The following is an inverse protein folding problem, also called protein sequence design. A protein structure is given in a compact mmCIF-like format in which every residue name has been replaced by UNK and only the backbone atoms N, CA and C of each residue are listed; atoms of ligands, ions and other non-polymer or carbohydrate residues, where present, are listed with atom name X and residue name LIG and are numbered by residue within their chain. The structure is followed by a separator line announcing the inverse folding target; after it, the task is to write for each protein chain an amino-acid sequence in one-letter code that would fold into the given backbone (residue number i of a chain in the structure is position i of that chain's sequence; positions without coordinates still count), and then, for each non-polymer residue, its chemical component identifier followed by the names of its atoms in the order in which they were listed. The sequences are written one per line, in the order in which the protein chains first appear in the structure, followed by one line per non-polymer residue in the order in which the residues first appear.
data_IF_209429417270
#
_entry.id   IF_209429417270
#
_cell.length_a   1.000
_cell.length_b   1.000
_cell.length_c   1.000
_cell.angle_alpha   90.00
_cell.angle_beta   90.00
_cell.angle_gamma   90.00
#
_symmetry.space_group_name_H-M   'P 1'
#
loop_
_entity.id
_entity.type
_entity.pdbx_description
1 polymer ?
#
# COMPACT_ATOMS: atom_id res chain seq x y z
N UNK A 1 -31.77 -30.41 -45.44
CA UNK A 1 -31.20 -29.10 -45.06
C UNK A 1 -31.94 -27.88 -44.51
N UNK A 2 -33.25 -28.71 -44.28
CA UNK A 2 -34.49 -27.11 -43.86
C UNK A 2 -34.41 -27.46 -42.61
N UNK A 3 -34.38 -28.95 -41.91
CA UNK A 3 -34.16 -28.56 -40.40
C UNK A 3 -32.86 -28.61 -39.33
N UNK A 4 -31.99 -28.53 -40.32
CA UNK A 4 -30.83 -28.26 -39.41
C UNK A 4 -30.39 -26.83 -39.22
N UNK A 5 -31.04 -25.56 -40.22
CA UNK A 5 -31.18 -24.12 -39.72
C UNK A 5 -32.60 -23.85 -39.00
N UNK A 6 -33.30 -24.66 -38.68
CA UNK A 6 -34.81 -24.50 -37.85
C UNK A 6 -34.01 -24.55 -36.15
N UNK A 7 -33.28 -25.84 -36.05
CA UNK A 7 -32.72 -25.35 -35.08
C UNK A 7 -31.19 -24.55 -34.42
N UNK A 8 -30.64 -24.13 -35.16
CA UNK A 8 -29.71 -23.38 -35.05
C UNK A 8 -30.33 -21.27 -34.88
N UNK A 9 -32.02 -21.13 -35.14
CA UNK A 9 -32.78 -20.24 -35.37
C UNK A 9 -33.56 -20.06 -33.87
N UNK A 10 -33.78 -21.24 -33.30
CA UNK A 10 -34.08 -21.18 -31.99
C UNK A 10 -32.61 -20.63 -30.96
N UNK A 11 -31.58 -21.49 -31.13
CA UNK A 11 -30.49 -20.97 -30.19
C UNK A 11 -30.25 -19.24 -30.51
N UNK A 12 -30.60 -19.06 -31.20
CA UNK A 12 -30.44 -17.55 -31.49
C UNK A 12 -31.39 -16.25 -31.19
N UNK A 13 -32.74 -16.74 -30.97
CA UNK A 13 -33.94 -16.22 -30.18
C UNK A 13 -33.94 -15.99 -29.12
N UNK A 14 -32.90 -16.95 -28.20
CA UNK A 14 -32.71 -16.39 -26.97
C UNK A 14 -31.45 -15.88 -26.33
N UNK A 15 -30.68 -15.15 -27.04
CA UNK A 15 -30.04 -13.81 -26.69
C UNK A 15 -31.04 -12.95 -26.29
N UNK A 16 -31.35 -12.44 -25.08
CA UNK A 16 -31.70 -11.54 -24.47
C UNK A 16 -31.78 -10.42 -25.27
N UNK A 17 -33.20 -9.57 -24.99
CA UNK A 17 -33.62 -8.31 -24.74
C UNK A 17 -32.71 -7.79 -23.33
N UNK A 18 -31.67 -6.97 -23.74
CA UNK A 18 -31.35 -6.14 -22.83
C UNK A 18 -31.70 -4.61 -23.51
N UNK A 19 -32.70 -4.29 -22.33
CA UNK A 19 -33.34 -2.70 -22.03
C UNK A 19 -32.55 -2.11 -21.34
N UNK A 20 -31.53 -1.16 -21.66
CA UNK A 20 -31.08 -0.03 -20.70
C UNK A 20 -32.00 1.32 -20.75
N UNK A 21 -32.44 1.24 -19.13
CA UNK A 21 -33.57 2.98 -19.31
C UNK A 21 -32.12 3.65 -18.15
N UNK A 22 -31.56 4.05 -18.88
CA UNK A 22 -30.54 5.50 -18.42
C UNK A 22 -31.45 6.81 -18.23
N UNK A 23 -31.89 7.10 -16.91
CA UNK A 23 -32.71 8.18 -16.31
C UNK A 23 -31.62 9.47 -15.67
N UNK A 24 -30.97 9.92 -16.94
CA UNK A 24 -30.94 10.95 -16.45
C UNK A 24 -30.44 12.33 -15.99
N UNK A 25 -31.20 12.51 -14.77
CA UNK A 25 -31.82 13.76 -13.87
C UNK A 25 -30.08 13.54 -12.84
N UNK A 26 -29.29 14.60 -12.15
CA UNK A 26 -28.83 15.13 -11.14
C UNK A 26 -27.78 14.61 -10.26
N UNK A 27 -26.89 15.06 -9.83
CA UNK A 27 -25.40 15.47 -9.30
C UNK A 27 -25.80 14.90 -8.16
N UNK A 28 -25.42 13.86 -8.11
CA UNK A 28 -24.20 12.85 -6.81
C UNK A 28 -23.67 11.45 -7.44
N UNK A 29 -22.85 11.08 -8.27
CA UNK A 29 -22.84 9.89 -8.70
C UNK A 29 -22.39 8.60 -7.48
N UNK A 30 -23.27 7.66 -7.39
CA UNK A 30 -23.16 6.51 -6.73
C UNK A 30 -23.61 5.69 -7.83
N UNK A 31 -22.72 5.44 -8.52
CA UNK A 31 -23.86 4.51 -9.41
C UNK A 31 -23.95 3.08 -9.09
N UNK A 32 -25.26 2.49 -8.55
CA UNK A 32 -25.04 0.84 -8.09
C UNK A 32 -25.62 0.54 -9.09
N UNK A 33 -25.41 -0.44 -10.24
CA UNK A 33 -26.04 -0.94 -10.80
C UNK A 33 -26.06 -2.79 -10.37
N UNK A 34 -26.99 -2.98 -10.17
CA UNK A 34 -27.60 -4.17 -9.64
C UNK A 34 -28.24 -4.98 -11.20
N UNK A 35 -27.09 -5.99 -11.27
CA UNK A 35 -27.27 -7.13 -11.83
C UNK A 35 -27.62 -8.18 -11.31
N UNK A 36 -29.02 -8.55 -11.16
CA UNK A 36 -29.36 -9.75 -10.44
C UNK A 36 -29.36 -10.85 -11.48
N UNK A 37 -29.11 -11.88 -12.02
CA UNK A 37 -28.89 -13.08 -12.46
C UNK A 37 -29.51 -14.26 -11.62
N UNK A 38 -31.43 -14.03 -11.70
CA UNK A 38 -32.03 -14.53 -11.09
C UNK A 38 -32.97 -15.31 -12.37
N UNK A 39 -31.91 -16.61 -12.98
CA UNK A 39 -32.72 -17.64 -14.14
C UNK A 39 -32.06 -18.29 -14.81
N UNK A 40 -31.93 -19.36 -14.80
CA UNK A 40 -31.34 -20.42 -15.41
C UNK A 40 -30.68 -21.45 -14.12
N UNK A 41 -31.59 -21.55 -13.27
CA UNK A 41 -31.81 -23.18 -12.34
C UNK A 41 -32.22 -24.47 -13.98
N UNK A 42 -33.12 -23.99 -14.84
CA UNK A 42 -33.44 -24.55 -15.51
C UNK A 42 -32.98 -25.52 -16.79
N UNK A 43 -31.30 -25.13 -16.65
CA UNK A 43 -31.21 -25.75 -17.89
C UNK A 43 -31.06 -27.27 -17.71
N UNK A 44 -30.67 -27.43 -16.62
CA UNK A 44 -30.20 -29.75 -16.34
C UNK A 44 -31.63 -30.10 -16.44
N UNK A 45 -33.18 -29.41 -16.66
CA UNK A 45 -34.15 -30.46 -16.78
C UNK A 45 -34.32 -30.88 -18.48
N UNK A 46 -33.99 -29.60 -19.47
CA UNK A 46 -34.21 -29.93 -20.82
C UNK A 46 -32.99 -30.94 -21.70
N UNK A 47 -31.72 -31.55 -21.03
CA UNK A 47 -31.41 -32.52 -21.41
C UNK A 47 -31.89 -33.27 -21.01
N UNK A 48 -32.59 -33.60 -19.68
CA UNK A 48 -33.43 -35.06 -19.81
C UNK A 48 -34.46 -35.21 -20.75
N UNK A 49 -34.77 -34.35 -21.20
CA UNK A 49 -36.63 -34.58 -21.52
C UNK A 49 -36.15 -34.82 -23.13
N UNK A 50 -34.60 -34.37 -23.81
CA UNK A 50 -34.38 -34.66 -24.94
C UNK A 50 -33.85 -35.91 -25.25
N UNK A 51 -33.54 -36.75 -24.68
CA UNK A 51 -32.22 -37.50 -24.05
C UNK A 51 -33.94 -38.76 -23.87
N UNK A 52 -35.11 -38.52 -23.27
CA UNK A 52 -35.69 -39.51 -23.22
C UNK A 52 -36.29 -39.79 -24.29
N UNK A 53 -36.77 -38.27 -25.04
CA UNK A 53 -37.57 -38.68 -26.54
C UNK A 53 -36.74 -39.51 -27.78
N UNK A 54 -35.51 -40.11 -27.52
CA UNK A 54 -34.61 -40.83 -28.74
C UNK A 54 -34.76 -42.32 -27.89
N UNK A 55 -35.46 -42.84 -27.47
CA UNK A 55 -35.74 -44.10 -26.91
C UNK A 55 -35.85 -44.76 -27.94
N UNK A 56 -34.64 -45.59 -28.19
CA UNK A 56 -34.17 -47.16 -29.04
C UNK A 56 -35.05 -47.84 -28.44
N UNK A 57 -36.27 -47.87 -27.57
CA UNK A 57 -37.02 -48.54 -27.56
C UNK A 57 -37.71 -48.75 -28.86
N UNK A 58 -38.27 -47.71 -28.73
CA UNK A 58 -39.40 -47.46 -30.07
C UNK A 58 -39.89 -48.10 -31.28
N UNK A 59 -38.19 -48.23 -31.81
CA UNK A 59 -37.40 -49.02 -33.12
C UNK A 59 -37.37 -50.77 -32.44
N UNK A 60 -36.62 -50.93 -31.28
CA UNK A 60 -36.52 -52.29 -31.04
C UNK A 60 -38.08 -53.02 -30.84
N UNK A 61 -39.47 -52.06 -30.27
CA UNK A 61 -40.49 -52.51 -30.12
C UNK A 61 -41.36 -53.02 -31.53
N UNK A 62 -41.05 -51.87 -32.65
CA UNK A 62 -41.60 -52.45 -33.75
C UNK A 62 -40.86 -53.68 -34.72
N UNK A 63 -39.37 -53.61 -34.42
CA UNK A 63 -39.07 -55.07 -34.85
C UNK A 63 -39.37 -56.28 -34.42
N UNK A 64 -39.67 -56.30 -32.98
CA UNK A 64 -40.08 -57.83 -32.03
C UNK A 64 -41.34 -57.79 -32.29
N UNK A 65 -42.34 -56.66 -32.75
CA UNK A 65 -43.50 -56.99 -33.25
C UNK A 65 -43.97 -57.72 -34.69
N UNK A 66 -43.01 -56.88 -35.33
CA UNK A 66 -43.18 -57.26 -37.23
C UNK A 66 -42.39 -58.82 -37.03
N UNK A 67 -41.52 -59.58 -36.20
CA UNK A 67 -40.84 -60.57 -36.16
C UNK A 67 -41.84 -61.77 -35.34
N UNK A 68 -42.68 -61.69 -34.78
CA UNK A 68 -44.06 -61.85 -33.84
C UNK A 68 -45.01 -62.05 -35.32
N UNK A 69 -45.57 -61.28 -35.45
CA UNK A 69 -46.78 -61.49 -36.06
C UNK A 69 -45.89 -62.70 -37.73
N UNK A 70 -44.77 -62.53 -38.38
CA UNK A 70 -44.42 -63.59 -39.51
C UNK A 70 -44.07 -65.14 -38.69
N UNK A 71 -43.73 -64.80 -37.53
CA UNK A 71 -43.62 -66.27 -36.67
C UNK A 71 -44.97 -66.70 -36.65
N UNK A 72 -46.20 -65.80 -36.34
CA UNK A 72 -47.57 -66.10 -36.30
C UNK A 72 -48.14 -66.90 -37.57
N UNK A 73 -47.83 -66.03 -38.86
CA UNK A 73 -48.28 -66.66 -40.25
C UNK A 73 -47.44 -67.57 -41.13
N UNK A 74 -46.18 -67.89 -40.13
CA UNK A 74 -46.22 -69.48 -40.36
C UNK A 74 -46.13 -70.65 -39.68
N UNK A 75 -47.21 -70.10 -38.35
CA UNK A 75 -47.78 -71.67 -37.60
C UNK A 75 -49.05 -72.16 -38.13
N UNK A 76 -49.64 -70.65 -38.45
CA UNK A 76 -51.04 -70.81 -39.10
C UNK A 76 -50.78 -71.68 -40.52
N UNK A 77 -49.83 -71.41 -41.52
CA UNK A 77 -49.45 -72.29 -42.71
C UNK A 77 -49.20 -73.82 -42.52
N UNK A 78 -48.43 -74.39 -41.12
CA UNK A 78 -48.58 -75.53 -40.69
C UNK A 78 -49.84 -75.89 -40.20
N UNK A 79 -50.88 -75.58 -39.93
CA UNK A 79 -52.07 -75.76 -39.19
C UNK A 79 -53.06 -76.20 -40.51
N UNK A 80 -52.68 -75.39 -41.86
CA UNK A 80 -53.60 -75.57 -42.96
C UNK A 80 -53.38 -76.94 -43.54
N UNK A 81 -51.58 -77.39 -43.39
CA UNK A 81 -51.11 -79.12 -43.74
C UNK A 81 -51.70 -79.89 -43.05
N UNK A 82 -52.31 -79.42 -41.67
CA UNK A 82 -52.34 -80.75 -41.22
C UNK A 82 -54.21 -81.36 -41.34
N UNK A 83 -55.15 -79.95 -41.84
CA UNK A 83 -56.39 -80.51 -41.42
C UNK A 83 -56.65 -81.00 -43.00
N UNK A 84 -55.21 -80.99 -44.35
CA UNK A 84 -56.30 -81.56 -45.73
C UNK A 84 -55.81 -83.24 -45.88
N UNK A 85 -55.84 -83.89 -44.52
CA UNK A 85 -55.32 -85.42 -44.26
C UNK A 85 -56.50 -85.95 -43.60
N UNK A 86 -57.77 -85.63 -44.75
CA UNK A 86 -59.38 -86.84 -44.14
C UNK A 86 -60.26 -86.71 -45.41
N UNK A 87 -60.20 -87.28 -46.39
CA UNK A 87 -61.43 -87.59 -47.15
C UNK A 87 -61.28 -88.87 -48.23
N UNK A 88 -60.71 -90.26 -48.03
CA UNK A 88 -60.62 -91.28 -49.35
C UNK A 88 -61.68 -91.08 -50.30
N UNK A 89 -61.22 -91.13 -51.15
CA UNK A 89 -62.01 -92.34 -52.36
C UNK A 89 -60.92 -92.23 -52.89
N UNK A 90 -61.13 -93.62 -54.12
CA UNK A 90 -60.18 -94.26 -55.33
C UNK A 90 -60.36 -93.36 -56.48
N UNK A 91 -59.60 -93.26 -57.08
CA UNK A 91 -58.94 -93.47 -58.34
C UNK A 91 -58.98 -92.30 -59.47
N UNK A 92 -57.87 -91.78 -59.80
CA UNK A 92 -57.41 -91.44 -61.22
C UNK A 92 -56.00 -90.72 -60.93
N UNK A 93 -55.05 -91.69 -62.17
CA UNK A 93 -53.69 -91.07 -61.76
C UNK A 93 -53.39 -89.80 -62.66
N UNK A 94 -53.20 -88.64 -61.53
CA UNK A 94 -52.61 -87.08 -62.61
C UNK A 94 -52.16 -86.91 -61.11
N UNK A 95 -50.62 -87.77 -60.55
CA UNK A 95 -48.88 -87.36 -60.30
C UNK A 95 -48.36 -86.19 -61.04
N UNK A 96 -48.98 -85.01 -61.48
CA UNK A 96 -47.92 -84.32 -61.54
C UNK A 96 -47.98 -82.63 -61.15
N UNK A 97 -49.10 -82.57 -60.54
CA UNK A 97 -49.24 -80.93 -60.00
C UNK A 97 -48.88 -81.14 -58.57
N UNK A 98 -48.51 -81.95 -57.46
CA UNK A 98 -48.48 -81.63 -55.98
C UNK A 98 -46.87 -81.36 -55.90
N UNK A 99 -45.82 -82.11 -56.87
CA UNK A 99 -44.52 -81.85 -56.66
C UNK A 99 -43.75 -80.48 -56.67
N UNK A 100 -44.59 -79.44 -57.85
CA UNK A 100 -44.40 -78.32 -57.93
C UNK A 100 -44.27 -77.01 -57.12
N UNK A 101 -45.68 -77.48 -56.06
CA UNK A 101 -45.87 -77.10 -55.17
C UNK A 101 -44.81 -76.77 -54.03
N UNK A 102 -44.69 -77.67 -53.59
CA UNK A 102 -43.75 -77.89 -52.28
C UNK A 102 -42.12 -77.58 -53.03
N UNK A 103 -41.97 -77.19 -53.90
CA UNK A 103 -40.53 -76.64 -54.46
C UNK A 103 -40.84 -75.05 -55.07
N UNK A 104 -42.20 -74.63 -55.29
CA UNK A 104 -42.12 -73.12 -54.80
C UNK A 104 -42.20 -72.63 -53.37
N UNK A 105 -42.75 -73.58 -52.29
CA UNK A 105 -42.96 -73.64 -51.01
C UNK A 105 -41.51 -73.34 -50.40
N UNK A 106 -41.35 -74.53 -50.53
CA UNK A 106 -39.02 -74.21 -50.51
C UNK A 106 -38.41 -73.23 -50.63
N UNK A 107 -38.65 -72.27 -52.21
CA UNK A 107 -38.32 -71.30 -52.59
C UNK A 107 -38.75 -70.33 -52.17
N UNK A 108 -40.18 -70.29 -51.63
CA UNK A 108 -40.26 -69.26 -50.74
C UNK A 108 -39.96 -68.77 -49.60
N UNK A 109 -39.77 -70.15 -48.84
CA UNK A 109 -39.21 -70.21 -47.45
C UNK A 109 -37.58 -69.57 -47.46
N UNK A 110 -36.96 -70.01 -48.80
CA UNK A 110 -35.56 -69.48 -49.20
C UNK A 110 -35.50 -67.87 -49.20
N UNK A 111 -36.36 -67.86 -49.83
CA UNK A 111 -36.66 -65.80 -50.25
C UNK A 111 -36.91 -65.44 -48.89
N UNK A 112 -37.96 -65.89 -48.58
CA UNK A 112 -38.10 -64.96 -46.58
C UNK A 112 -36.86 -64.99 -46.24
N UNK A 113 -36.27 -66.06 -45.64
CA UNK A 113 -34.92 -65.74 -45.02
C UNK A 113 -33.52 -64.52 -45.49
N UNK A 114 -33.82 -65.02 -46.72
CA UNK A 114 -33.07 -63.64 -47.62
C UNK A 114 -33.08 -62.28 -47.15
N UNK A 115 -34.84 -62.12 -47.46
CA UNK A 115 -34.96 -61.01 -46.66
C UNK A 115 -35.15 -60.73 -45.36
N UNK A 116 -35.44 -61.79 -44.32
CA UNK A 116 -35.57 -61.68 -43.08
C UNK A 116 -33.76 -61.21 -42.92
N UNK A 117 -32.92 -61.46 -42.93
CA UNK A 117 -31.60 -61.30 -43.39
C UNK A 117 -30.76 -60.16 -43.59
N UNK A 118 -31.76 -59.96 -44.76
CA UNK A 118 -31.58 -58.22 -45.30
C UNK A 118 -31.89 -57.16 -44.83
N UNK A 119 -32.82 -57.40 -44.22
CA UNK A 119 -33.61 -56.37 -42.91
C UNK A 119 -33.55 -56.53 -41.84
N UNK A 120 -32.76 -57.40 -41.10
CA UNK A 120 -31.75 -57.38 -40.06
C UNK A 120 -30.55 -56.48 -40.34
N UNK A 121 -29.65 -57.09 -41.02
CA UNK A 121 -28.85 -55.96 -41.52
C UNK A 121 -29.12 -55.26 -41.78
N UNK A 122 -29.83 -54.25 -42.89
CA UNK A 122 -30.36 -52.64 -42.86
C UNK A 122 -30.50 -52.21 -41.27
N UNK A 123 -31.49 -52.78 -40.85
CA UNK A 123 -31.96 -52.41 -39.64
C UNK A 123 -30.69 -51.87 -38.36
N UNK A 124 -29.86 -52.97 -38.50
CA UNK A 124 -28.69 -52.76 -37.55
C UNK A 124 -27.36 -51.88 -38.12
N UNK A 125 -27.16 -51.60 -39.48
CA UNK A 125 -26.71 -50.76 -40.30
C UNK A 125 -27.40 -48.73 -39.57
N UNK A 126 -28.32 -49.25 -39.96
CA UNK A 126 -29.42 -47.56 -39.66
C UNK A 126 -28.77 -47.29 -38.02
N UNK A 127 -29.08 -48.36 -37.02
CA UNK A 127 -28.93 -48.02 -36.07
C UNK A 127 -27.46 -47.85 -35.49
N UNK A 128 -26.81 -48.41 -36.11
CA UNK A 128 -25.15 -48.33 -35.85
C UNK A 128 -24.98 -46.46 -36.15
N UNK A 129 -25.67 -46.25 -37.67
CA UNK A 129 -25.21 -45.00 -38.29
C UNK A 129 -25.85 -43.71 -37.50
N UNK A 130 -26.91 -43.87 -36.65
CA UNK A 130 -27.84 -43.83 -35.42
C UNK A 130 -27.02 -43.20 -34.57
N UNK A 131 -26.43 -43.81 -34.05
CA UNK A 131 -25.44 -44.23 -32.68
C UNK A 131 -24.27 -43.43 -32.83
N UNK A 132 -24.13 -43.62 -34.16
CA UNK A 132 -22.57 -42.43 -34.30
C UNK A 132 -23.05 -40.86 -34.38
N UNK A 133 -23.82 -40.95 -35.17
CA UNK A 133 -24.94 -40.06 -35.43
C UNK A 133 -25.02 -39.08 -33.91
N UNK A 134 -25.70 -39.67 -32.96
CA UNK A 134 -25.70 -39.29 -31.67
C UNK A 134 -24.39 -38.54 -30.94
N UNK A 135 -23.37 -39.69 -31.09
CA UNK A 135 -22.34 -39.55 -30.31
C UNK A 135 -21.26 -38.62 -30.62
N UNK A 136 -21.17 -37.82 -32.02
CA UNK A 136 -20.98 -36.64 -32.49
C UNK A 136 -21.50 -35.47 -32.24
N UNK A 137 -22.71 -35.53 -31.89
CA UNK A 137 -23.79 -34.22 -31.91
C UNK A 137 -23.38 -34.17 -30.15
N UNK A 138 -23.35 -35.08 -29.53
CA UNK A 138 -22.95 -35.52 -27.87
C UNK A 138 -21.38 -34.52 -27.62
N UNK A 139 -20.68 -35.04 -28.33
CA UNK A 139 -19.31 -34.39 -28.45
C UNK A 139 -19.47 -32.97 -28.71
N UNK A 140 -20.09 -32.47 -30.07
CA UNK A 140 -20.19 -31.20 -30.33
C UNK A 140 -20.93 -30.46 -29.18
N UNK A 141 -22.02 -30.90 -28.19
CA UNK A 141 -22.89 -30.81 -27.35
C UNK A 141 -22.13 -30.61 -25.94
N UNK A 142 -20.81 -30.78 -26.26
CA UNK A 142 -19.71 -30.80 -25.02
C UNK A 142 -19.14 -29.56 -25.12
N UNK A 143 -18.35 -29.19 -26.56
CA UNK A 143 -17.62 -28.46 -26.75
C UNK A 143 -18.39 -26.95 -26.75
N UNK A 144 -19.68 -26.88 -27.12
CA UNK A 144 -20.55 -25.81 -27.10
C UNK A 144 -20.86 -25.58 -25.13
N UNK A 145 -20.98 -26.33 -24.61
CA UNK A 145 -21.57 -25.88 -23.28
C UNK A 145 -20.20 -25.95 -22.55
N UNK A 146 -18.36 -26.14 -22.96
CA UNK A 146 -17.02 -25.93 -22.33
C UNK A 146 -16.75 -24.23 -22.67
N UNK A 147 -17.33 -23.93 -24.31
CA UNK A 147 -17.01 -22.65 -24.81
C UNK A 147 -17.58 -21.70 -24.08
N UNK A 148 -19.01 -21.63 -23.87
CA UNK A 148 -20.39 -21.23 -23.22
C UNK A 148 -19.70 -20.83 -22.08
N UNK A 149 -18.39 -22.08 -20.79
CA UNK A 149 -18.64 -21.70 -19.73
C UNK A 149 -17.14 -20.74 -19.62
N UNK A 150 -16.67 -20.95 -21.08
CA UNK A 150 -15.01 -20.11 -20.80
C UNK A 150 -15.52 -18.66 -21.28
N UNK A 151 -16.51 -18.09 -21.87
CA UNK A 151 -17.20 -17.27 -22.11
C UNK A 151 -17.72 -16.11 -21.09
N UNK A 152 -18.67 -16.83 -19.96
CA UNK A 152 -19.15 -16.75 -18.61
C UNK A 152 -17.73 -16.20 -18.13
N UNK A 153 -16.76 -16.82 -17.87
CA UNK A 153 -15.99 -16.37 -17.09
C UNK A 153 -14.87 -15.06 -17.59
N UNK A 154 -14.83 -15.05 -18.66
CA UNK A 154 -14.24 -14.22 -18.77
C UNK A 154 -15.18 -12.69 -19.32
N UNK A 155 -16.14 -12.94 -19.52
CA UNK A 155 -17.43 -11.82 -18.59
C UNK A 155 -16.97 -11.55 -17.52
N UNK A 156 -17.22 -12.43 -16.44
CA UNK A 156 -16.74 -11.76 -14.92
C UNK A 156 -15.21 -11.55 -14.77
N UNK A 157 -14.06 -12.12 -15.76
CA UNK A 157 -12.93 -11.35 -15.57
C UNK A 157 -12.79 -9.92 -16.03
N UNK A 158 -13.44 -9.60 -16.99
CA UNK A 158 -13.88 -8.01 -17.79
C UNK A 158 -14.63 -7.35 -16.74
N UNK A 159 -15.52 -7.74 -16.25
CA UNK A 159 -16.08 -6.90 -14.94
C UNK A 159 -15.81 -6.88 -13.97
N UNK A 160 -14.67 -7.61 -13.21
CA UNK A 160 -14.07 -7.45 -12.18
C UNK A 160 -12.68 -6.14 -12.39
N UNK A 161 -12.36 -6.51 -13.86
CA UNK A 161 -10.97 -5.22 -14.13
C UNK A 161 -11.53 -4.07 -14.42
N UNK A 162 -12.85 -3.95 -14.76
CA UNK A 162 -13.61 -2.60 -14.80
C UNK A 162 -14.21 -2.15 -13.44
N UNK A 163 -14.39 -3.12 -13.07
CA UNK A 163 -14.58 -2.25 -11.03
C UNK A 163 -13.18 -1.83 -10.75
N UNK A 164 -12.31 -2.66 -10.75
CA UNK A 164 -10.46 -2.35 -10.42
C UNK A 164 -10.08 -0.90 -10.88
N UNK A 165 -10.52 -0.82 -12.37
CA UNK A 165 -10.20 0.26 -12.90
C UNK A 165 -10.89 1.70 -12.25
N UNK A 166 -12.34 1.17 -11.71
CA UNK A 166 -12.79 2.40 -11.37
C UNK A 166 -12.29 2.51 -10.18
N UNK A 167 -12.16 1.82 -9.10
CA UNK A 167 -11.72 1.93 -7.80
C UNK A 167 -10.02 2.86 -7.80
N UNK A 168 -9.34 2.15 -9.20
CA UNK A 168 -8.07 3.26 -9.37
C UNK A 168 -8.38 4.58 -9.41
N UNK A 169 -9.51 5.08 -10.21
CA UNK A 169 -9.74 6.47 -10.43
C UNK A 169 -10.43 7.14 -9.55
N UNK A 170 -11.01 6.27 -8.48
CA UNK A 170 -11.82 7.04 -7.45
C UNK A 170 -10.33 7.12 -6.80
N UNK A 171 -9.46 6.38 -6.46
CA UNK A 171 -7.99 7.18 -5.50
C UNK A 171 -7.33 7.60 -5.80
N UNK A 172 -7.01 8.00 -7.69
CA UNK A 172 -6.20 8.88 -8.40
C UNK A 172 -6.90 10.35 -8.04
N UNK A 173 -8.35 10.53 -8.07
CA UNK A 173 -9.29 11.47 -7.86
C UNK A 173 -8.80 12.24 -6.61
N UNK A 174 -9.11 11.57 -5.90
CA UNK A 174 -8.67 11.67 -4.48
C UNK A 174 -7.38 12.22 -3.94
N UNK A 175 -6.44 11.77 -4.54
CA UNK A 175 -4.47 12.12 -4.51
C UNK A 175 -4.76 13.44 -4.98
N UNK A 176 -5.08 12.95 -6.36
CA UNK A 176 -5.08 14.99 -7.10
C UNK A 176 -6.13 16.30 -5.82
N UNK A 177 -7.01 15.81 -5.35
CA UNK A 177 -8.13 17.26 -4.19
C UNK A 177 -7.11 16.90 -3.05
N UNK A 178 -6.27 16.17 -2.61
CA UNK A 178 -5.41 16.27 -1.44
C UNK A 178 -4.64 17.02 -1.88
N UNK A 179 -3.77 17.10 -2.75
CA UNK A 179 -2.39 17.68 -3.70
C UNK A 179 -2.81 19.20 -3.87
N UNK A 180 -4.07 19.53 -4.72
CA UNK A 180 -4.63 20.94 -4.50
C UNK A 180 -4.66 21.40 -3.23
N UNK A 181 -5.31 20.74 -2.32
CA UNK A 181 -5.58 21.34 -0.98
C UNK A 181 -4.19 21.58 -0.49
N UNK A 182 -2.76 20.81 -0.43
CA UNK A 182 -2.03 21.18 -0.04
C UNK A 182 -1.11 22.79 -0.56
N UNK A 183 -1.45 22.36 -1.99
CA UNK A 183 -0.86 23.31 -2.41
C UNK A 183 -1.60 24.85 -1.94
N UNK A 184 -3.00 24.71 -1.74
CA UNK A 184 -3.80 25.95 -0.99
C UNK A 184 -2.55 26.45 -0.15
N UNK A 185 -2.81 25.42 1.18
CA UNK A 185 -2.32 25.50 2.71
C UNK A 185 -0.75 26.16 2.26
N UNK A 186 0.19 25.82 1.32
CA UNK A 186 1.63 26.34 1.17
C UNK A 186 1.30 27.45 0.30
N UNK A 187 0.52 28.12 -0.32
CA UNK A 187 0.50 29.32 -0.84
C UNK A 187 -0.19 30.05 0.15
N UNK A 188 -1.05 29.92 1.31
CA UNK A 188 -1.78 30.62 2.57
C UNK A 188 -0.18 30.86 3.42
N UNK A 189 0.74 29.82 3.31
CA UNK A 189 1.64 29.77 4.49
C UNK A 189 2.85 30.78 3.71
N UNK A 190 3.08 30.97 2.21
CA UNK A 190 3.72 32.18 1.97
C UNK A 190 3.27 33.37 1.99
N UNK A 191 1.80 33.80 2.07
CA UNK A 191 1.48 34.89 2.41
C UNK A 191 1.58 35.25 3.68
N UNK A 192 1.51 34.37 4.78
CA UNK A 192 1.69 34.60 6.23
C UNK A 192 3.16 35.14 6.10
N UNK A 193 4.46 34.52 5.47
CA UNK A 193 5.77 34.52 5.74
C UNK A 193 5.81 36.14 5.09
N UNK A 194 5.15 36.68 3.94
CA UNK A 194 5.79 37.82 3.32
C UNK A 194 4.92 39.13 4.59
N UNK A 195 4.03 38.76 5.34
CA UNK A 195 3.03 39.45 5.45
C UNK A 195 4.27 39.91 7.05
N UNK A 196 5.04 38.80 7.25
CA UNK A 196 5.96 38.72 9.13
C UNK A 196 7.34 39.52 8.25
N UNK A 197 7.38 39.46 7.06
CA UNK A 197 8.07 40.26 6.67
C UNK A 197 8.41 41.40 6.66
N UNK A 198 7.11 41.98 5.96
CA UNK A 198 6.87 43.46 6.25
C UNK A 198 6.70 44.03 7.40
N UNK A 199 6.57 42.93 8.68
CA UNK A 199 6.18 43.54 9.72
C UNK A 199 7.37 43.44 10.79
N UNK A 200 8.27 42.59 9.83
CA UNK A 200 9.65 43.04 10.57
C UNK A 200 10.39 44.36 9.79
N UNK A 201 10.36 44.57 9.32
CA UNK A 201 10.35 45.78 7.89
C UNK A 201 10.66 46.98 8.73
N UNK A 202 9.47 47.01 8.95
CA UNK A 202 8.11 48.21 9.83
C UNK A 202 8.95 48.27 11.37
N UNK A 203 9.18 47.19 11.67
CA UNK A 203 10.06 47.32 13.40
C UNK A 203 11.16 47.75 13.46
N UNK A 204 12.10 47.49 12.39
CA UNK A 204 13.24 48.32 11.79
C UNK A 204 13.43 49.27 11.73
N UNK A 205 12.20 49.70 10.96
CA UNK A 205 12.08 51.33 10.70
C UNK A 205 11.97 51.73 12.44
N UNK A 206 10.80 51.73 12.57
CA UNK A 206 10.48 52.55 14.19
C UNK A 206 11.88 51.90 15.11
N UNK A 207 12.55 51.43 14.85
CA UNK A 207 13.81 51.13 16.09
C UNK A 207 15.07 52.17 15.40
N UNK A 208 14.82 52.34 14.01
CA UNK A 208 16.17 53.10 13.42
C UNK A 208 15.54 54.55 14.29
N UNK A 209 14.33 54.79 13.87
CA UNK A 209 13.92 55.99 14.64
C UNK A 209 13.76 56.31 15.79
N UNK A 210 13.65 55.38 16.45
CA UNK A 210 13.76 55.66 18.28
C UNK A 210 15.45 55.70 18.29
N UNK A 211 16.31 55.32 17.90
CA UNK A 211 17.65 55.67 17.56
C UNK A 211 17.75 57.04 17.55
N UNK A 212 17.74 57.57 16.11
CA UNK A 212 17.91 59.04 15.91
C UNK A 212 17.13 59.67 17.21
N UNK A 213 16.14 59.46 17.46
CA UNK A 213 15.69 60.38 18.52
C UNK A 213 16.65 60.69 19.95
N UNK A 214 16.78 59.23 20.21
CA UNK A 214 17.79 59.12 21.53
C UNK A 214 19.27 59.81 21.37
N UNK A 215 19.43 59.69 19.83
CA UNK A 215 20.88 60.69 19.85
C UNK A 215 20.41 62.02 19.46
N UNK A 216 19.38 62.60 19.40
CA UNK A 216 19.36 64.06 19.33
C UNK A 216 18.87 64.49 20.90
N UNK A 217 18.49 63.55 21.53
CA UNK A 217 18.39 64.12 23.01
C UNK A 217 19.74 63.54 23.68
N UNK A 218 20.71 62.82 23.21
CA UNK A 218 22.16 63.07 24.19
C UNK A 218 23.17 64.23 23.83
N UNK A 219 22.71 65.21 22.67
CA UNK A 219 23.42 65.96 21.67
C UNK A 219 22.46 66.96 22.25
N UNK A 220 21.15 67.49 22.83
CA UNK A 220 20.47 68.43 23.24
C UNK A 220 21.10 68.28 25.17
N UNK A 221 21.35 67.35 25.79
CA UNK A 221 22.31 67.04 26.62
C UNK A 221 23.18 67.54 27.00
N UNK A 222 24.40 66.79 26.08
CA UNK A 222 25.69 67.77 25.85
C UNK A 222 25.99 69.08 25.64
N UNK A 223 24.87 69.40 24.88
CA UNK A 223 24.72 71.30 24.41
C UNK A 223 24.40 72.12 26.05
N UNK A 224 23.57 71.19 26.61
CA UNK A 224 22.72 72.10 27.68
C UNK A 224 24.41 71.86 28.98
N UNK A 225 24.87 70.81 29.15
CA UNK A 225 25.85 70.74 29.94
C UNK A 225 26.94 71.58 29.48
N UNK A 226 27.39 71.75 28.21
CA UNK A 226 28.44 72.99 27.67
C UNK A 226 28.10 74.28 28.24
N UNK A 227 26.37 74.65 28.42
CA UNK A 227 25.85 75.74 28.46
C UNK A 227 26.66 76.10 29.58
N UNK A 228 25.84 75.72 31.05
CA UNK A 228 26.46 75.16 32.25
C UNK A 228 27.60 75.45 32.70
N UNK A 229 28.32 74.82 32.36
CA UNK A 229 29.74 74.84 32.64
C UNK A 229 30.32 76.62 32.30
N UNK A 230 29.88 77.01 30.90
CA UNK A 230 30.21 78.16 30.47
C UNK A 230 29.44 79.18 31.69
N UNK A 231 28.25 78.99 31.79
CA UNK A 231 28.14 79.63 32.89
C UNK A 231 28.59 79.82 34.32
N UNK A 232 29.09 78.34 35.11
CA UNK A 232 29.98 78.37 36.61
C UNK A 232 31.35 78.91 35.60
N UNK A 233 31.72 78.38 35.11
CA UNK A 233 33.03 79.88 34.77
C UNK A 233 32.73 81.42 34.39
N UNK A 234 31.88 82.00 34.30
CA UNK A 234 31.87 82.85 34.04
C UNK A 234 32.09 83.80 35.78
N UNK A 235 30.42 83.06 36.14
CA UNK A 235 30.32 83.21 37.85
C UNK A 235 31.66 83.12 38.51
N UNK A 236 32.60 82.20 38.09
CA UNK A 236 33.51 81.76 38.88
C UNK A 236 34.83 83.23 38.86
N UNK A 237 34.80 83.58 37.49
CA UNK A 237 35.78 84.89 36.96
C UNK A 237 35.12 86.26 37.59
N UNK A 238 33.82 86.29 37.59
CA UNK A 238 33.15 87.47 38.38
C UNK A 238 33.32 87.41 40.05
N UNK A 239 33.35 86.27 40.65
CA UNK A 239 34.25 86.09 41.51
C UNK A 239 35.46 86.50 42.03
N UNK A 240 36.09 86.16 41.31
CA UNK A 240 37.47 86.61 41.26
C UNK A 240 37.46 87.99 40.93
N UNK A 241 37.18 88.60 40.38
CA UNK A 241 37.20 90.33 40.18
C UNK A 241 36.51 90.74 41.12
N UNK A 242 35.76 90.13 42.22
CA UNK A 242 34.67 90.60 43.19
C UNK A 242 35.87 90.81 44.55
N UNK A 243 36.61 89.44 44.15
CA UNK A 243 37.59 88.86 45.39
C UNK A 243 38.97 90.38 44.97
N UNK A 244 39.49 90.40 43.84
CA UNK A 244 40.83 90.76 43.53
C UNK A 244 40.18 92.76 44.25
N UNK A 245 38.53 93.32 43.88
CA UNK A 245 38.13 94.62 44.47
C UNK A 245 38.26 94.65 45.55
N UNK A 246 37.77 93.12 46.75
CA UNK A 246 38.31 93.24 47.99
C UNK A 246 39.41 93.05 48.74
N UNK A 247 40.69 92.71 47.70
CA UNK A 247 42.25 92.83 47.90
C UNK A 247 42.45 94.10 47.87
N UNK A 248 42.24 95.09 46.56
CA UNK A 248 42.69 96.00 46.64
C UNK A 248 42.08 96.86 48.30
N UNK A 249 41.56 96.24 48.88
CA UNK A 249 41.05 96.95 50.78
C UNK A 249 41.70 96.41 51.54
N UNK A 250 43.10 95.21 51.74
CA UNK A 250 43.52 95.11 52.57
C UNK A 250 44.70 94.32 51.94
N UNK A 251 45.82 95.34 52.01
CA UNK A 251 47.48 94.83 51.76
C UNK A 251 47.26 94.13 52.82
N UNK A 252 47.96 92.67 53.14
CA UNK A 252 49.18 92.63 54.13
C UNK A 252 49.15 91.14 54.76
N UNK A 253 49.72 90.11 55.12
CA UNK A 253 50.20 88.44 55.50
C UNK A 253 49.63 87.39 54.32
N UNK A 254 50.75 86.95 54.15
CA UNK A 254 52.13 86.72 53.81
C UNK A 254 51.64 84.66 54.68
N UNK A 255 52.59 84.13 53.74
CA UNK A 255 52.90 82.70 53.97
C UNK A 255 52.13 81.75 53.70
N UNK A 256 53.09 80.59 52.94
CA UNK A 256 53.54 79.35 52.91
C UNK A 256 52.73 78.00 53.22
N UNK A 257 51.99 77.29 53.05
CA UNK A 257 51.45 76.23 53.39
C UNK A 257 51.92 74.88 52.32
N UNK A 258 52.66 74.13 52.41
CA UNK A 258 53.29 72.84 51.56
C UNK A 258 51.48 71.90 51.44
N UNK A 259 52.43 71.46 50.24
CA UNK A 259 51.78 69.57 49.20
C UNK A 259 51.18 69.02 50.28
N UNK A 260 49.64 68.28 50.51
CA UNK A 260 49.82 67.35 50.63
C UNK A 260 48.96 66.12 49.65
N UNK A 261 49.60 65.68 48.84
CA UNK A 261 48.25 64.34 48.23
C UNK A 261 47.58 63.30 48.83
N UNK A 262 46.51 63.43 48.44
CA UNK A 262 45.78 61.96 48.81
C UNK A 262 44.66 61.77 47.43
N UNK A 263 45.78 60.06 47.10
CA UNK A 263 45.60 58.91 46.04
C UNK A 263 44.15 59.01 46.92
N UNK A 264 43.26 58.82 46.35
CA UNK A 264 42.13 57.96 46.62
C UNK A 264 41.88 56.94 45.93
N UNK A 265 42.39 55.83 46.71
CA UNK A 265 42.76 54.46 46.30
C UNK A 265 41.46 54.42 45.41
N UNK A 266 40.79 53.94 44.55
CA UNK A 266 39.69 53.32 43.75
C UNK A 266 39.54 52.02 44.27
N UNK A 267 38.90 51.76 45.53
CA UNK A 267 38.35 50.19 45.88
C UNK A 267 38.42 49.55 44.48
N UNK A 268 39.24 48.64 44.15
CA UNK A 268 38.81 47.37 43.59
C UNK A 268 37.53 46.91 43.75
N UNK A 269 36.40 47.53 43.86
CA UNK A 269 35.20 46.07 43.83
C UNK A 269 35.18 44.88 42.83
N UNK A 270 35.94 43.79 43.65
CA UNK A 270 35.48 42.23 42.74
C UNK A 270 34.40 42.40 42.77
N UNK A 271 33.35 42.74 41.70
CA UNK A 271 32.06 42.49 41.15
C UNK A 271 32.50 40.82 40.49
N UNK A 272 31.52 40.09 41.65
CA UNK A 272 30.96 39.13 41.46
C UNK A 272 30.25 39.24 40.40
N UNK A 273 30.59 38.72 38.96
CA UNK A 273 29.50 38.69 37.72
C UNK A 273 28.49 37.26 38.31
N UNK A 274 27.35 37.71 38.40
CA UNK A 274 26.23 37.04 38.50
C UNK A 274 26.29 35.94 37.18
N UNK A 275 26.29 34.95 37.45
CA UNK A 275 26.47 33.79 36.09
C UNK A 275 24.84 34.27 34.75
N UNK A 276 25.39 34.61 34.05
CA UNK A 276 24.47 34.87 32.75
C UNK A 276 24.67 36.26 31.86
N UNK A 277 25.62 35.49 30.91
CA UNK A 277 25.69 36.35 29.86
C UNK A 277 26.46 35.38 28.99
N UNK A 278 25.58 34.58 27.85
CA UNK A 278 25.96 33.57 27.09
C UNK A 278 26.40 34.27 25.84
N UNK A 279 27.81 34.40 25.27
CA UNK A 279 28.22 34.73 23.80
C UNK A 279 28.74 33.29 23.24
N UNK A 280 28.92 32.89 22.97
CA UNK A 280 29.69 31.69 21.62
C UNK A 280 30.93 31.85 21.32
N UNK A 281 31.35 30.81 21.48
CA UNK A 281 32.26 30.19 20.12
C UNK A 281 32.55 28.55 20.58
N UNK A 282 32.24 27.96 19.37
CA UNK A 282 33.28 26.32 18.89
C UNK A 282 33.86 25.61 20.11
N UNK A 283 32.81 25.27 20.63
CA UNK A 283 33.48 23.48 20.94
C UNK A 283 31.97 23.28 21.95
N UNK A 284 31.66 21.63 21.68
CA UNK A 284 30.89 21.15 22.25
C UNK A 284 31.67 20.34 23.48
N UNK A 285 31.86 21.15 24.49
CA UNK A 285 32.98 20.60 25.70
C UNK A 285 31.77 19.29 25.88
N UNK A 286 33.12 17.81 26.07
CA UNK A 286 31.93 16.83 27.22
C UNK A 286 31.46 17.31 28.10
N UNK A 287 31.12 18.39 28.89
CA UNK A 287 30.37 18.58 29.81
C UNK A 287 28.72 19.03 29.69
N UNK A 288 28.37 18.86 28.60
CA UNK A 288 26.78 19.35 28.42
C UNK A 288 26.42 18.00 28.47
N UNK A 289 27.07 17.25 27.79
CA UNK A 289 26.22 15.79 28.12
C UNK A 289 26.40 15.52 29.31
N UNK A 290 26.93 15.80 30.47
CA UNK A 290 27.14 15.34 31.84
C UNK A 290 25.64 16.09 32.47
N UNK A 291 25.58 17.54 31.82
CA UNK A 291 24.12 17.37 33.02
C UNK A 291 22.60 16.88 33.46
N UNK A 292 22.32 15.85 32.82
CA UNK A 292 21.63 14.75 33.48
C UNK A 292 21.97 13.41 32.85
N UNK A 293 22.13 12.71 34.23
CA UNK A 293 22.03 11.30 33.83
C UNK A 293 22.82 10.49 32.93
N UNK A 294 23.50 11.26 32.16
CA UNK A 294 23.96 10.25 30.47
C UNK A 294 25.43 10.35 31.28
N UNK A 295 25.78 8.70 31.17
CA UNK A 295 27.83 8.40 31.07
C UNK A 295 27.62 8.58 29.56
N UNK A 296 28.39 9.65 29.57
CA UNK A 296 29.36 9.66 28.19
C UNK A 296 29.46 7.95 27.99
N UNK A 297 29.68 7.29 26.71
CA UNK A 297 30.56 5.86 26.53
C UNK A 297 31.97 5.91 26.91
N UNK A 298 32.16 5.70 27.39
CA UNK A 298 33.51 5.19 27.95
C UNK A 298 33.88 3.73 27.71
N UNK A 299 33.28 3.22 26.66
CA UNK A 299 33.66 2.15 26.09
C UNK A 299 35.14 1.74 25.33
N UNK A 300 36.22 1.22 25.66
CA UNK A 300 37.21 1.13 24.99
C UNK A 300 38.33 2.21 24.80
N UNK A 301 39.04 2.60 25.63
CA UNK A 301 40.89 3.13 25.32
C UNK A 301 41.22 2.90 23.61
N UNK A 302 40.62 3.05 22.26
CA UNK A 302 40.91 2.56 21.20
C UNK A 302 42.49 3.46 21.19
N UNK A 303 43.34 2.80 21.11
CA UNK A 303 44.46 3.44 20.79
C UNK A 303 44.73 3.85 19.30
N UNK A 304 44.76 5.29 18.85
CA UNK A 304 44.84 5.19 17.76
C UNK A 304 43.38 6.17 16.50
N UNK A 305 42.26 5.97 16.79
CA UNK A 305 41.10 6.70 16.17
C UNK A 305 41.36 8.36 16.75
N UNK A 306 41.07 9.02 15.89
CA UNK A 306 41.40 10.23 15.99
C UNK A 306 39.52 10.92 16.08
N UNK A 307 39.70 11.31 17.04
CA UNK A 307 38.16 11.69 17.55
C UNK A 307 37.38 12.48 17.25
N UNK A 308 37.85 13.10 16.20
CA UNK A 308 37.67 14.62 15.56
C UNK A 308 36.55 13.97 14.15
N UNK A 309 36.52 12.77 14.13
CA UNK A 309 35.01 12.11 13.02
C UNK A 309 33.75 12.03 13.49
N UNK A 310 33.73 12.06 15.51
CA UNK A 310 32.66 11.77 16.10
C UNK A 310 31.56 12.83 16.41
N UNK A 311 32.60 13.53 17.01
CA UNK A 311 32.22 15.08 17.38
C UNK A 311 31.43 16.34 16.24
N UNK A 312 31.52 15.95 14.90
CA UNK A 312 30.32 16.28 13.75
C UNK A 312 29.33 15.85 13.75
N UNK A 313 28.50 15.12 14.61
CA UNK A 313 27.90 14.17 14.36
C UNK A 313 26.74 14.25 15.85
N UNK A 314 27.05 14.75 17.02
CA UNK A 314 26.02 14.53 18.15
C UNK A 314 26.33 13.85 18.91
N UNK A 315 25.69 13.72 20.13
CA UNK A 315 25.70 12.98 21.29
C UNK A 315 24.85 11.05 21.04
N UNK A 316 25.88 10.43 20.69
CA UNK A 316 24.97 9.03 20.86
C UNK A 316 24.98 8.13 22.52
N UNK A 317 23.80 7.74 22.86
CA UNK A 317 24.10 7.33 23.92
C UNK A 317 23.19 6.09 23.67
N UNK A 318 23.50 5.31 25.66
CA UNK A 318 22.22 4.15 25.62
C UNK A 318 21.45 4.10 26.34
N UNK A 319 20.14 3.64 26.56
CA UNK A 319 19.14 3.87 26.82
C UNK A 319 19.01 2.06 27.69
N UNK A 320 19.17 2.12 29.06
CA UNK A 320 19.87 0.90 30.08
C UNK A 320 18.02 0.61 30.01
N UNK A 321 17.53 0.87 29.95
CA UNK A 321 15.59 0.27 29.71
C UNK A 321 15.44 -0.22 28.77
N UNK A 322 15.14 -1.34 29.27
CA UNK A 322 14.44 -2.31 27.79
C UNK A 322 13.37 -2.10 27.83
N UNK A 323 12.92 -1.26 26.44
CA UNK A 323 11.36 -0.77 25.81
C UNK A 323 11.08 -1.32 24.70
N UNK A 324 10.09 -1.18 24.01
CA UNK A 324 9.64 -1.88 23.05
C UNK A 324 10.11 -0.81 21.64
N UNK A 325 10.04 -0.45 20.56
CA UNK A 325 10.75 0.22 19.84
C UNK A 325 10.72 1.73 19.68
N UNK A 326 8.68 1.98 19.54
CA UNK A 326 8.30 2.85 19.58
C UNK A 326 8.31 3.91 21.13
N UNK A 327 8.35 2.78 21.95
CA UNK A 327 8.56 3.44 23.52
C UNK A 327 10.06 3.81 23.71
N UNK A 328 11.32 3.01 23.06
CA UNK A 328 12.33 3.60 23.20
C UNK A 328 12.92 4.56 22.28
N UNK A 329 11.57 5.08 21.16
CA UNK A 329 12.06 6.34 20.25
C UNK A 329 10.79 7.48 20.78
N UNK A 330 10.03 7.42 21.61
CA UNK A 330 9.42 8.17 22.32
C UNK A 330 10.60 8.97 23.85
N UNK A 331 11.13 7.95 24.16
CA UNK A 331 11.79 8.36 25.39
C UNK A 331 13.00 8.79 24.98
N UNK A 332 13.88 8.74 23.70
CA UNK A 332 15.15 9.55 22.74
C UNK A 332 14.38 10.62 22.73
N UNK A 333 13.08 10.89 22.41
CA UNK A 333 12.60 12.28 21.70
C UNK A 333 12.19 13.05 22.62
N UNK A 334 11.79 13.09 24.07
CA UNK A 334 11.59 13.22 25.18
C UNK A 334 12.99 13.77 26.24
N UNK A 335 14.14 13.49 25.54
CA UNK A 335 15.58 13.73 25.81
C UNK A 335 16.41 14.64 24.92
N UNK A 336 15.35 14.91 23.75
CA UNK A 336 15.78 15.76 22.61
C UNK A 336 16.62 15.63 21.52
N UNK A 337 16.10 13.97 21.41
CA UNK A 337 17.42 13.05 20.02
C UNK A 337 15.94 12.73 19.35
N UNK A 338 16.47 11.76 19.04
CA UNK A 338 15.65 10.31 18.26
C UNK A 338 16.57 8.98 18.70
N UNK A 339 15.92 7.99 18.06
CA UNK A 339 16.81 6.66 18.07
C UNK A 339 17.94 6.91 16.73
N UNK A 340 18.87 6.10 17.21
CA UNK A 340 20.23 6.77 16.43
C UNK A 340 20.07 6.09 14.88
N UNK A 341 20.57 7.24 14.19
CA UNK A 341 20.48 6.76 12.69
C UNK A 341 22.15 7.20 12.06
N UNK A 342 22.98 6.18 11.99
CA UNK A 342 24.08 5.60 11.63
C UNK A 342 24.34 6.45 10.01
N UNK A 343 25.23 7.08 9.95
CA UNK A 343 25.51 8.44 8.52
C UNK A 343 26.25 7.15 7.63
N UNK A 344 26.88 5.99 8.24
CA UNK A 344 27.21 4.59 7.80
C UNK A 344 27.59 3.61 8.69
N UNK A 345 27.58 2.63 8.39
CA UNK A 345 27.44 1.28 8.96
C UNK A 345 28.10 1.02 9.38
N UNK A 346 29.85 1.54 8.65
CA UNK A 346 30.95 1.14 9.97
C UNK A 346 30.64 1.34 11.51
N UNK A 347 29.85 2.88 11.47
CA UNK A 347 29.83 3.44 12.80
C UNK A 347 29.33 2.74 13.78
N UNK A 348 28.56 1.62 13.10
CA UNK A 348 27.49 1.34 14.62
C UNK A 348 28.30 -0.40 14.79
N UNK A 349 29.29 -0.43 14.05
CA UNK A 349 30.59 -1.59 14.73
C UNK A 349 31.05 -1.40 16.25
N UNK A 350 31.01 -0.11 16.65
CA UNK A 350 31.49 0.71 17.62
C UNK A 350 30.56 0.51 19.17
N UNK A 351 29.43 0.00 18.68
CA UNK A 351 28.47 0.41 19.99
C UNK A 351 28.14 -1.23 19.90
N UNK A 352 28.32 -2.28 19.01
CA UNK A 352 27.82 -3.44 19.08
C UNK A 352 27.95 -4.54 19.72
N UNK A 353 29.79 -4.33 20.80
CA UNK A 353 30.45 -5.11 20.88
C UNK A 353 30.13 -5.49 23.03
N UNK A 354 29.23 -4.98 23.52
CA UNK A 354 29.09 -5.10 24.73
C UNK A 354 27.66 -5.73 25.29
N UNK A 355 26.86 -6.75 24.58
CA UNK A 355 25.68 -7.18 25.19
C UNK A 355 25.18 -8.15 24.38
N UNK A 356 24.60 -9.46 25.35
CA UNK A 356 24.21 -10.34 24.28
C UNK A 356 23.22 -9.95 23.65
N UNK A 357 21.92 -8.92 23.85
CA UNK A 357 20.84 -8.22 23.03
C UNK A 357 21.68 -7.07 22.73
N UNK A 358 21.75 -6.83 21.36
CA UNK A 358 21.64 -5.58 20.76
C UNK A 358 20.81 -5.02 20.98
N UNK A 359 21.18 -3.24 20.72
CA UNK A 359 20.37 -2.44 20.55
C UNK A 359 19.25 -2.18 19.28
N UNK A 360 17.86 -1.49 19.68
CA UNK A 360 17.30 -1.00 18.82
C UNK A 360 17.64 0.16 18.18
N UNK A 361 17.72 0.53 16.96
CA UNK A 361 18.14 1.75 16.03
C UNK A 361 17.05 2.57 15.72
N UNK A 362 17.15 3.49 14.73
CA UNK A 362 16.27 4.41 13.91
C UNK A 362 15.60 3.57 12.49
N UNK A 363 15.71 2.57 12.49
CA UNK A 363 15.33 1.92 11.40
C UNK A 363 13.12 1.20 11.39
N UNK A 364 12.94 1.67 10.48
CA UNK A 364 11.74 1.02 10.29
C UNK A 364 11.40 0.65 9.28
N UNK A 365 10.27 -0.31 9.30
CA UNK A 365 10.44 -0.92 7.81
C UNK A 365 11.75 -1.28 7.14
N UNK A 366 12.13 -0.29 5.81
CA UNK A 366 13.05 -0.82 5.47
C UNK A 366 13.81 0.96 5.34
N UNK A 367 13.24 1.57 6.05
CA UNK A 367 14.34 2.88 6.07
C UNK A 367 14.38 3.79 7.34
N UNK A 368 15.71 4.00 7.24
CA UNK A 368 15.94 5.19 8.08
C UNK A 368 15.32 6.23 9.05
N UNK A 369 15.04 6.62 9.85
CA UNK A 369 13.96 7.35 10.46
C UNK A 369 14.60 9.20 9.96
N UNK A 370 15.64 9.01 8.96
CA UNK A 370 16.43 9.82 8.33
C UNK A 370 15.27 9.93 6.85
N UNK A 371 14.41 8.91 6.60
CA UNK A 371 14.19 8.59 5.09
C UNK A 371 14.75 7.62 4.54
N UNK A 372 16.41 7.40 4.26
CA UNK A 372 16.97 6.39 3.68
C UNK A 372 16.70 5.34 3.40
N UNK A 373 16.98 4.97 2.57
CA UNK A 373 17.13 2.86 2.55
C UNK A 373 17.63 2.73 3.19
N UNK A 374 17.33 1.44 3.78
CA UNK A 374 18.73 0.84 4.26
C UNK A 374 19.47 -0.04 3.27
N UNK A 375 20.46 -0.19 3.38
CA UNK A 375 21.48 -0.51 2.08
C UNK A 375 21.77 -2.20 2.32
N UNK A 376 21.37 -2.88 1.64
CA UNK A 376 21.13 -4.36 1.54
C UNK A 376 22.54 -5.35 2.59
N UNK A 377 23.92 -4.87 2.77
CA UNK A 377 24.56 -5.08 3.38
C UNK A 377 24.80 -4.67 4.58
N UNK A 378 24.03 -3.54 4.82
CA UNK A 378 23.37 -3.77 6.98
C UNK A 378 22.61 -4.64 7.34
N UNK A 379 22.01 -5.66 6.16
CA UNK A 379 21.37 -6.59 6.99
C UNK A 379 22.01 -7.41 6.90
N UNK A 380 21.87 -9.07 8.05
CA UNK A 380 22.23 -9.63 8.05
C UNK A 380 22.08 -10.76 6.94
N UNK A 381 22.12 -12.09 6.50
CA UNK A 381 21.83 -12.78 5.60
C UNK A 381 20.60 -13.00 6.02
N UNK A 382 19.56 -13.59 5.64
CA UNK A 382 18.44 -13.22 5.09
C UNK A 382 17.42 -12.53 6.21
N UNK A 383 18.10 -10.67 6.05
CA UNK A 383 17.06 -9.71 6.81
C UNK A 383 16.83 -8.75 5.59
N UNK A 384 15.96 -8.23 5.87
CA UNK A 384 14.69 -8.16 6.82
C UNK A 384 13.78 -9.34 6.33
N UNK A 385 13.85 -10.11 7.00
CA UNK A 385 12.83 -11.65 6.73
C UNK A 385 11.82 -11.45 5.91
N UNK A 386 10.99 -10.25 6.06
CA UNK A 386 9.75 -9.86 5.38
C UNK A 386 8.73 -10.98 6.18
N UNK A 387 9.12 -11.93 7.17
CA UNK A 387 8.38 -13.10 7.67
C UNK A 387 6.96 -12.49 8.51
N UNK A 388 5.87 -12.64 7.93
CA UNK A 388 4.36 -12.06 8.23
C UNK A 388 4.34 -11.04 9.79
N UNK A 389 4.25 -9.76 8.38
CA UNK A 389 3.40 -8.84 9.04
C UNK A 389 3.62 -7.70 7.81
N UNK A 390 2.90 -6.41 8.13
CA UNK A 390 2.92 -5.08 7.09
C UNK A 390 4.10 -4.90 7.10
N UNK A 391 5.11 -4.59 6.31
CA UNK A 391 6.58 -4.13 6.54
C UNK A 391 6.90 -2.55 7.22
N UNK A 392 5.51 -2.52 7.51
CA UNK A 392 5.55 -0.80 8.26
C UNK A 392 5.45 -0.88 10.18
N UNK A 393 5.34 -2.37 10.09
CA UNK A 393 5.11 -2.76 11.67
C UNK A 393 6.72 -3.61 12.49
N UNK A 394 7.73 -4.12 10.85
CA UNK A 394 8.68 -4.11 11.63
C UNK A 394 10.06 -2.92 11.71
N UNK A 395 10.41 -3.01 12.91
CA UNK A 395 12.07 -1.86 12.94
C UNK A 395 13.05 -2.80 13.41
N UNK A 396 14.07 -2.41 13.16
CA UNK A 396 15.55 -2.95 13.09
C UNK A 396 16.47 -2.59 14.65
N UNK A 397 16.70 -3.69 15.19
CA UNK A 397 17.94 -3.47 15.98
C UNK A 397 19.84 -4.10 15.79
N UNK A 398 20.39 -4.29 16.14
CA UNK A 398 21.53 -4.74 15.76
C UNK A 398 21.55 -5.92 16.47
N UNK A 399 22.68 -6.78 15.67
CA UNK A 399 22.65 -8.00 16.46
C UNK A 399 23.92 -8.66 16.61
N UNK A 400 24.41 -8.87 18.19
CA UNK A 400 25.89 -8.49 18.29
C UNK A 400 26.86 -9.09 18.20
N UNK A 401 26.18 -10.50 17.22
CA UNK A 401 27.73 -11.23 16.49
C UNK A 401 28.27 -10.92 15.23
N UNK A 402 27.04 -10.73 14.54
CA UNK A 402 27.42 -10.29 13.19
C UNK A 402 27.38 -8.71 13.08
N UNK A 403 26.69 -8.15 14.01
CA UNK A 403 26.80 -6.38 13.89
C UNK A 403 26.16 -5.80 12.38
N UNK A 404 25.66 -6.65 12.13
CA UNK A 404 24.32 -6.44 11.36
C UNK A 404 22.89 -6.28 12.01
N UNK A 405 22.10 -5.76 11.41
CA UNK A 405 20.63 -5.46 11.25
C UNK A 405 19.76 -6.41 11.37
N UNK A 406 18.65 -7.02 12.41
CA UNK A 406 17.75 -7.73 12.24
C UNK A 406 16.53 -7.16 11.89
N UNK A 407 15.61 -7.19 12.07
CA UNK A 407 14.03 -6.95 12.07
C UNK A 407 13.13 -7.83 12.57
N UNK A 408 12.19 -6.68 13.38
CA UNK A 408 11.59 -7.75 14.79
C UNK A 408 10.10 -7.06 15.04
N UNK A 409 9.00 -7.22 15.16
CA UNK A 409 8.24 -6.17 15.23
C UNK A 409 8.09 -5.49 16.62
N UNK A 410 7.83 -4.17 15.97
CA UNK A 410 7.90 -2.68 17.07
C UNK A 410 7.28 -2.72 18.07
N UNK A 411 6.51 -3.39 18.19
CA UNK A 411 5.60 -3.69 19.76
C UNK A 411 5.49 -4.77 20.52
N UNK A 412 6.51 -5.81 19.87
CA UNK A 412 5.80 -7.37 20.63
C UNK A 412 7.40 -7.88 21.49
N UNK A 413 8.63 -7.14 21.05
CA UNK A 413 9.74 -7.49 22.20
C UNK A 413 10.60 -6.15 22.94
N UNK A 414 10.97 -6.11 23.68
CA UNK A 414 11.37 -5.21 24.63
C UNK A 414 13.28 -5.43 24.51
N UNK A 415 13.95 -4.35 24.30
CA UNK A 415 15.54 -4.17 23.64
C UNK A 415 15.38 -2.86 24.60
N UNK A 416 16.77 -2.55 24.99
CA UNK A 416 17.77 -1.18 24.98
C UNK A 416 17.80 -0.50 23.78
N UNK A 417 18.20 0.64 23.47
CA UNK A 417 17.95 1.51 22.77
C UNK A 417 19.17 2.41 22.36
N UNK A 418 19.64 2.54 21.07
CA UNK A 418 20.68 3.97 21.14
C UNK A 418 19.52 4.79 20.21
N UNK A 419 20.29 5.76 21.17
CA UNK A 419 19.86 7.33 21.40
C UNK A 419 20.57 8.13 20.50
N UNK A 420 20.58 9.24 20.05
CA UNK A 420 21.20 10.66 19.02
C UNK A 420 20.73 11.38 19.39
N UNK A 421 21.55 12.61 20.32
CA UNK A 421 20.86 14.33 20.33
C UNK A 421 21.80 14.60 19.34
N UNK A 422 21.06 15.25 18.15
CA UNK A 422 21.73 15.91 17.30
C UNK A 422 22.38 17.34 17.87
N UNK A 423 23.26 17.70 17.44
CA UNK A 423 23.43 19.49 17.62
C UNK A 423 22.90 20.33 17.09
N UNK A 424 21.69 20.41 17.73
CA UNK A 424 20.87 21.46 17.10
C UNK A 424 21.62 22.80 16.95
N UNK A 425 22.88 22.88 15.36
CA UNK A 425 23.24 24.62 15.65
C UNK A 425 22.10 25.14 15.86
N UNK A 426 22.05 26.51 16.75
CA UNK A 426 21.61 28.04 16.37
C UNK A 426 21.46 28.37 14.88
N UNK A 427 19.95 27.86 13.82
CA UNK A 427 20.18 28.76 12.74
C UNK A 427 20.49 30.24 13.12
N UNK A 428 21.73 30.36 11.99
CA UNK A 428 22.47 31.76 12.55
C UNK A 428 21.37 32.92 11.59
#
# INVERSE_FOLDING_TARGET
MTHSLALTLVVLSLTTTISITTNTSNTNNNITTNFTTNEFADYHDISSDLFGALDVKETQASMIINQMAIMHMMDELKEVKLNSGGGGSRGTQHGGCGRNVMEELSQLKDELQTLKSSLTKHADESVAQKTSCVRTVREDLALVVTSQARQRQQQTTLNQTQTTLQQSQATLNRSQATLLSDLATIHEGQTKLQENQVRLYQSQNTLQEAQTTLQEKVDWLQQSLSRLLTQQYTLGSSSMTVSERMAVGSAEVRSDVMEDGVLLSRDEVQEECPEGELILHDNCTISECHQGSLRPYQGVRAPNLSFSSLVSKGCVYREETALTWDASRALCVAKGGDLFVPGDLHSLDQFTSIHPHGPWVGVRGRYWLDGRLVEAEAWDEDQPSNDVGDVDTLCGWIYPKTRRLYDAPCHTYTWHSLCHIGVSYPQR
#
